data_IF_679225662385
#
_entry.id   IF_679225662385
#
_cell.length_a   1.000
_cell.length_b   1.000
_cell.length_c   1.000
_cell.angle_alpha   90.00
_cell.angle_beta   90.00
_cell.angle_gamma   90.00
#
_symmetry.space_group_name_H-M   'P 1'
#
loop_
_entity.id
_entity.type
_entity.pdbx_description
1 polymer ?
#
# COMPACT_ATOMS: atom_id res chain seq x y z
N UNK A 1 -23.12 -11.56 5.59
CA UNK A 1 -22.22 -10.69 4.65
C UNK A 1 -21.06 -11.42 4.87
N UNK A 2 -21.02 -12.59 4.64
CA UNK A 2 -19.07 -13.11 4.48
C UNK A 2 -19.26 -13.34 3.27
N UNK A 3 -19.29 -13.37 2.09
CA UNK A 3 -19.27 -13.96 0.17
C UNK A 3 -18.65 -12.55 -0.04
N UNK A 4 -19.15 -10.81 0.89
CA UNK A 4 -18.20 -9.47 0.33
C UNK A 4 -17.32 -9.38 0.80
N UNK A 5 -16.61 -9.94 2.10
CA UNK A 5 -15.14 -10.35 2.17
C UNK A 5 -13.90 -10.28 1.26
N UNK A 6 -13.89 -11.12 0.15
CA UNK A 6 -13.14 -11.88 -0.64
C UNK A 6 -13.37 -10.67 -1.93
N UNK A 7 -14.46 -10.21 -2.39
CA UNK A 7 -14.67 -9.10 -3.05
C UNK A 7 -14.32 -7.58 -2.57
N UNK A 8 -14.36 -7.68 -1.68
CA UNK A 8 -13.71 -6.39 -0.64
C UNK A 8 -11.98 -6.27 -0.84
N UNK A 9 -11.68 -7.30 -0.41
CA UNK A 9 -10.34 -7.21 -0.18
C UNK A 9 -9.66 -7.74 -1.78
N UNK A 10 -10.23 -7.83 -2.31
CA UNK A 10 -9.85 -8.25 -3.98
C UNK A 10 -9.51 -6.49 -4.45
N UNK A 11 -10.99 -5.62 -4.23
CA UNK A 11 -10.70 -4.33 -4.20
C UNK A 11 -9.70 -3.26 -4.05
N UNK A 12 -9.43 -3.28 -2.20
CA UNK A 12 -8.82 -3.06 -1.40
C UNK A 12 -6.77 -3.54 -2.10
N UNK A 13 -6.72 -4.91 -2.19
CA UNK A 13 -5.78 -5.20 -2.98
C UNK A 13 -4.99 -4.32 -3.99
N UNK A 14 -6.40 -4.38 -4.90
CA UNK A 14 -5.75 -3.53 -6.08
C UNK A 14 -5.46 -2.17 -6.07
N UNK A 15 -6.24 -1.43 -5.56
CA UNK A 15 -6.46 -0.05 -4.86
C UNK A 15 -4.82 0.50 -4.72
N UNK A 16 -4.31 -1.02 -3.16
CA UNK A 16 -3.03 -0.75 -2.58
C UNK A 16 -1.79 -0.84 -3.88
N UNK A 17 -2.36 -1.89 -4.99
CA UNK A 17 -0.76 -2.14 -5.58
C UNK A 17 -0.61 -0.81 -6.29
N UNK A 18 -2.18 -0.40 -6.92
CA UNK A 18 -1.94 1.20 -7.62
C UNK A 18 -0.54 2.03 -7.05
N UNK A 19 -1.43 2.02 -5.63
CA UNK A 19 -0.71 3.05 -5.09
C UNK A 19 0.94 2.96 -5.17
N UNK A 20 1.47 1.63 -4.43
CA UNK A 20 2.58 1.23 -4.22
C UNK A 20 3.41 1.18 -5.62
N UNK A 21 2.74 0.99 -6.88
CA UNK A 21 3.50 0.80 -8.08
C UNK A 21 3.31 2.17 -8.58
N UNK A 22 2.94 3.01 -8.72
CA UNK A 22 2.40 4.88 -8.86
C UNK A 22 3.95 5.39 -9.04
N UNK A 23 5.40 4.63 -9.64
CA UNK A 23 6.91 5.07 -10.01
C UNK A 23 7.41 5.33 -9.09
N UNK A 24 8.92 4.89 -8.54
CA UNK A 24 9.66 5.28 -8.30
C UNK A 24 11.40 5.14 -8.81
N UNK A 25 11.00 3.66 -9.42
CA UNK A 25 12.33 3.02 -9.94
C UNK A 25 12.72 3.51 -11.23
N UNK A 26 12.33 3.69 -12.43
CA UNK A 26 12.56 3.64 -14.12
C UNK A 26 12.96 5.18 -13.91
N UNK A 27 12.55 6.04 -13.12
CA UNK A 27 12.65 7.84 -13.32
C UNK A 27 13.93 8.20 -12.46
N UNK A 28 14.51 7.50 -11.55
CA UNK A 28 15.23 7.46 -11.26
C UNK A 28 16.80 7.06 -12.23
N UNK A 29 16.73 6.31 -12.75
CA UNK A 29 17.52 5.23 -13.89
C UNK A 29 17.80 5.49 -14.89
N UNK A 30 16.62 6.76 -15.36
CA UNK A 30 16.75 7.33 -16.71
C UNK A 30 17.67 8.87 -16.62
N UNK A 31 17.41 9.38 -15.52
CA UNK A 31 17.97 10.79 -15.13
C UNK A 31 19.77 10.09 -14.58
N UNK A 32 19.59 9.32 -13.78
CA UNK A 32 21.45 8.53 -14.39
C UNK A 32 21.57 8.18 -15.32
N UNK A 33 21.54 7.78 -16.30
CA UNK A 33 21.60 7.64 -17.59
C UNK A 33 22.22 8.69 -18.63
N UNK A 34 21.22 9.67 -18.28
CA UNK A 34 21.54 11.20 -19.00
C UNK A 34 22.20 12.02 -18.38
N UNK A 35 22.64 11.59 -17.02
CA UNK A 35 23.74 12.62 -16.21
C UNK A 35 24.93 12.20 -16.87
N UNK A 36 25.02 10.60 -17.06
CA UNK A 36 26.58 9.71 -17.29
C UNK A 36 26.63 10.37 -18.90
N UNK A 37 25.67 10.56 -19.70
CA UNK A 37 26.12 11.20 -21.01
C UNK A 37 26.28 12.77 -20.87
N UNK A 38 25.64 13.25 -19.62
CA UNK A 38 25.97 14.69 -19.98
C UNK A 38 27.66 14.90 -19.50
N UNK A 39 27.53 14.40 -18.86
CA UNK A 39 29.15 14.30 -17.85
C UNK A 39 30.29 14.05 -18.92
N UNK A 40 29.83 13.32 -20.03
CA UNK A 40 31.04 12.92 -21.00
C UNK A 40 31.01 13.86 -21.94
N UNK A 41 29.68 14.27 -22.27
CA UNK A 41 29.91 15.64 -23.53
C UNK A 41 30.21 16.96 -22.96
N UNK A 42 30.74 16.86 -21.57
CA UNK A 42 30.99 18.14 -20.51
C UNK A 42 32.86 17.99 -20.84
N UNK A 43 33.52 16.81 -20.64
CA UNK A 43 34.79 16.14 -20.90
C UNK A 43 34.76 16.86 -21.85
N UNK A 44 34.32 16.37 -22.90
CA UNK A 44 34.87 16.61 -24.63
C UNK A 44 34.47 18.22 -24.85
N UNK A 45 33.75 19.07 -24.25
CA UNK A 45 33.60 20.66 -24.87
C UNK A 45 34.74 21.20 -24.19
N UNK A 46 34.85 20.77 -22.60
CA UNK A 46 36.16 21.22 -22.33
C UNK A 46 37.66 21.31 -22.61
N UNK A 47 37.56 19.88 -23.11
CA UNK A 47 38.67 19.25 -23.58
C UNK A 47 38.78 20.87 -24.68
N UNK A 48 37.64 20.79 -25.97
CA UNK A 48 37.80 21.81 -27.37
C UNK A 48 37.95 22.76 -26.95
N UNK A 49 37.90 23.41 -25.43
CA UNK A 49 37.73 24.71 -25.00
C UNK A 49 36.50 25.72 -25.84
N UNK A 50 35.57 24.93 -25.92
CA UNK A 50 34.08 25.12 -26.12
C UNK A 50 33.57 25.67 -24.81
N UNK A 51 32.35 26.35 -25.24
CA UNK A 51 31.62 26.93 -24.11
C UNK A 51 30.14 25.61 -23.73
N UNK A 52 30.37 25.52 -22.08
CA UNK A 52 30.15 24.16 -21.46
C UNK A 52 28.60 24.57 -20.53
N UNK A 53 28.63 25.82 -20.53
CA UNK A 53 27.48 26.14 -19.27
C UNK A 53 26.33 25.74 -19.17
N UNK A 54 26.09 25.51 -20.66
CA UNK A 54 24.31 24.75 -21.02
C UNK A 54 24.84 23.26 -20.17
N UNK A 55 25.55 22.85 -20.59
CA UNK A 55 25.75 21.45 -20.04
C UNK A 55 25.63 21.26 -18.66
N UNK A 56 26.51 22.21 -17.72
CA UNK A 56 26.61 22.28 -16.49
C UNK A 56 25.21 22.80 -15.82
N UNK A 57 24.54 23.44 -16.39
CA UNK A 57 23.25 23.85 -16.23
C UNK A 57 22.24 23.04 -16.24
N UNK A 58 22.56 21.87 -16.82
CA UNK A 58 21.24 20.48 -16.89
C UNK A 58 21.83 19.64 -15.82
N UNK A 59 23.14 19.45 -16.60
CA UNK A 59 23.74 18.56 -14.85
C UNK A 59 23.00 19.26 -13.12
N UNK A 60 23.06 20.31 -13.47
CA UNK A 60 22.75 20.79 -12.01
C UNK A 60 21.13 20.66 -11.69
N UNK A 61 20.55 21.09 -12.90
CA UNK A 61 18.78 20.71 -12.52
C UNK A 61 18.63 19.40 -12.50
N UNK A 62 19.20 18.31 -13.40
CA UNK A 62 19.14 16.84 -13.19
C UNK A 62 19.87 16.13 -11.65
N UNK A 63 20.32 16.98 -10.93
CA UNK A 63 21.10 16.20 -9.56
C UNK A 63 19.94 16.47 -8.62
N UNK A 64 19.37 18.21 -9.22
CA UNK A 64 18.31 18.34 -8.30
C UNK A 64 17.06 17.00 -8.18
N UNK A 65 16.72 17.31 -9.86
CA UNK A 65 15.56 16.66 -9.79
C UNK A 65 15.69 14.94 -8.81
N UNK A 66 16.86 14.38 -9.40
CA UNK A 66 17.33 13.11 -9.07
C UNK A 66 17.15 12.93 -7.30
N UNK A 67 17.39 13.76 -6.92
CA UNK A 67 17.46 14.39 -5.22
C UNK A 67 16.07 14.32 -4.81
N UNK A 68 15.42 15.00 -5.24
CA UNK A 68 13.55 15.60 -5.18
C UNK A 68 12.77 13.86 -5.57
N UNK A 69 13.01 12.89 -6.14
CA UNK A 69 12.49 11.92 -6.85
C UNK A 69 12.98 10.91 -5.16
N UNK A 70 14.17 11.14 -4.99
CA UNK A 70 14.60 9.95 -3.96
C UNK A 70 14.11 10.35 -2.69
N UNK A 71 13.91 12.17 -2.54
CA UNK A 71 13.24 11.94 -0.88
C UNK A 71 11.88 11.55 -1.32
N UNK A 72 10.92 11.75 -2.24
CA UNK A 72 9.56 11.74 -2.19
C UNK A 72 9.64 9.91 -2.22
N UNK A 73 10.37 9.05 -2.84
CA UNK A 73 10.54 7.47 -2.76
C UNK A 73 10.96 7.08 -0.84
N UNK A 74 11.32 7.81 -0.52
CA UNK A 74 11.69 7.40 0.78
C UNK A 74 10.98 7.79 1.92
N UNK A 75 10.20 8.99 1.54
CA UNK A 75 8.52 9.74 2.24
C UNK A 75 7.54 8.42 2.12
N UNK A 76 7.77 7.57 1.09
CA UNK A 76 6.84 7.18 0.55
C UNK A 76 6.89 5.47 0.98
N UNK A 77 7.88 5.21 1.38
CA UNK A 77 8.65 3.53 1.90
C UNK A 77 7.79 3.20 2.75
N UNK A 78 7.85 4.00 3.40
CA UNK A 78 7.33 4.07 5.09
C UNK A 78 5.64 3.64 4.93
N UNK A 79 4.77 4.44 4.30
CA UNK A 79 3.76 4.15 3.69
C UNK A 79 3.15 2.56 2.90
N UNK A 80 4.58 2.24 1.88
CA UNK A 80 4.46 0.61 1.32
C UNK A 80 4.11 0.16 2.49
N UNK A 81 5.41 0.09 3.33
CA UNK A 81 5.82 -0.88 4.77
C UNK A 81 4.42 -1.03 5.46
N UNK A 82 3.41 -0.14 5.94
CA UNK A 82 2.63 -0.10 6.38
C UNK A 82 1.20 -0.71 6.03
N UNK A 83 1.01 -0.40 4.39
CA UNK A 83 0.51 -0.96 3.34
C UNK A 83 0.89 -2.76 3.43
N UNK A 84 1.89 -2.99 3.29
CA UNK A 84 2.05 -4.43 3.36
C UNK A 84 1.77 -5.03 4.49
N UNK A 85 1.76 -4.00 5.33
CA UNK A 85 1.90 -5.33 6.93
C UNK A 85 0.21 -5.39 7.30
N UNK A 86 -0.56 -4.51 6.86
CA UNK A 86 -2.21 -4.52 6.64
C UNK A 86 -2.53 -5.38 6.20
N UNK A 87 -2.11 -5.73 4.54
CA UNK A 87 -2.11 -6.62 3.99
C UNK A 87 -2.29 -8.20 4.38
N UNK A 88 -0.99 -8.40 5.10
CA UNK A 88 -0.39 -9.33 5.84
C UNK A 88 -1.23 -9.71 6.89
N UNK A 89 -1.60 -8.78 7.71
CA UNK A 89 -2.57 -9.28 8.68
C UNK A 89 -4.31 -9.21 8.33
N UNK A 90 -4.76 -8.87 7.09
CA UNK A 90 -6.37 -9.03 6.78
C UNK A 90 -5.73 -11.15 6.09
N UNK A 91 -5.00 -11.45 5.44
CA UNK A 91 -4.81 -12.88 4.90
C UNK A 91 -4.66 -13.66 6.38
N UNK A 92 -4.24 -13.46 7.09
CA UNK A 92 -3.93 -14.28 8.20
C UNK A 92 -4.83 -14.27 9.15
N UNK A 93 -6.34 -13.85 8.92
CA UNK A 93 -7.38 -14.00 10.02
C UNK A 93 -8.03 -15.08 8.91
N UNK A 94 -7.79 -16.27 9.94
CA UNK A 94 -8.49 -17.50 10.01
C UNK A 94 -9.88 -17.33 9.81
N UNK A 95 -10.58 -17.45 8.95
CA UNK A 95 -12.05 -17.10 9.24
C UNK A 95 -12.97 -18.47 9.75
N UNK A 96 -12.49 -19.47 10.41
CA UNK A 96 -12.84 -20.42 11.21
C UNK A 96 -12.56 -20.32 12.69
N UNK A 97 -13.67 -19.84 13.35
CA UNK A 97 -13.80 -20.58 14.64
C UNK A 97 -13.54 -21.98 15.07
N UNK A 98 -12.73 -22.10 15.11
CA UNK A 98 -12.80 -24.10 15.44
C UNK A 98 -13.10 -24.16 16.83
N UNK A 99 -13.10 -23.15 17.45
CA UNK A 99 -13.50 -23.56 19.03
C UNK A 99 -14.47 -22.50 19.73
N UNK A 100 -15.29 -22.04 20.13
CA UNK A 100 -15.82 -21.50 21.08
C UNK A 100 -14.69 -20.05 21.99
N UNK A 101 -15.02 -19.45 21.39
CA UNK A 101 -14.42 -17.87 22.15
C UNK A 101 -15.27 -16.97 23.25
N UNK A 102 -14.78 -16.88 24.61
CA UNK A 102 -15.79 -16.19 25.22
C UNK A 102 -15.92 -14.68 25.33
N UNK A 103 -14.49 -14.31 24.97
CA UNK A 103 -13.53 -12.94 24.73
C UNK A 103 -14.88 -12.27 23.11
N UNK A 104 -14.89 -13.23 22.30
CA UNK A 104 -15.24 -12.91 20.96
C UNK A 104 -16.79 -13.16 21.06
N UNK A 105 -17.38 -13.74 21.72
CA UNK A 105 -19.30 -13.88 22.01
C UNK A 105 -19.06 -12.60 22.62
N UNK A 106 -18.66 -12.34 23.88
CA UNK A 106 -19.03 -10.83 24.69
C UNK A 106 -18.43 -9.91 23.78
N UNK A 107 -18.18 -9.64 22.87
CA UNK A 107 -17.46 -8.58 22.10
C UNK A 107 -18.64 -8.27 20.41
N UNK A 108 -18.88 -9.63 20.79
CA UNK A 108 -20.33 -9.66 19.19
C UNK A 108 -21.69 -9.65 19.75
N UNK A 109 -21.88 -10.23 20.66
CA UNK A 109 -23.53 -10.51 20.91
C UNK A 109 -23.71 -9.78 22.21
N UNK A 110 -25.06 -9.20 22.09
CA UNK A 110 -25.69 -8.40 22.80
C UNK A 110 -26.33 -8.68 23.66
N UNK A 111 -27.35 -9.92 23.20
CA UNK A 111 -28.60 -10.44 23.64
C UNK A 111 -28.74 -12.25 23.01
N UNK A 112 -29.11 -12.91 23.70
CA UNK A 112 -29.85 -13.82 23.36
C UNK A 112 -31.44 -14.25 24.02
N UNK A 113 -32.46 -14.48 23.06
CA UNK A 113 -33.85 -14.65 23.54
C UNK A 113 -33.85 -16.20 23.48
N UNK A 114 -34.82 -16.86 23.79
CA UNK A 114 -34.86 -17.93 23.78
C UNK A 114 -36.20 -18.43 23.71
N UNK A 115 -36.44 -19.06 23.06
CA UNK A 115 -38.23 -19.44 22.66
C UNK A 115 -37.82 -21.17 22.80
N UNK A 116 -39.21 -21.42 22.52
CA UNK A 116 -39.63 -22.76 22.70
C UNK A 116 -38.88 -23.50 21.81
N UNK A 117 -38.56 -23.32 20.19
CA UNK A 117 -38.69 -24.24 19.25
C UNK A 117 -36.90 -23.46 18.97
N UNK A 118 -36.75 -22.29 19.15
CA UNK A 118 -36.00 -21.31 18.19
C UNK A 118 -34.89 -20.28 19.01
N UNK A 119 -33.76 -19.74 18.90
CA UNK A 119 -33.46 -18.68 19.52
C UNK A 119 -33.11 -17.72 18.53
N UNK A 120 -33.49 -16.73 19.13
CA UNK A 120 -33.11 -15.45 18.33
C UNK A 120 -31.70 -14.76 19.11
N UNK A 121 -30.70 -14.32 18.23
CA UNK A 121 -29.50 -14.28 18.99
C UNK A 121 -29.42 -12.55 17.91
N UNK A 122 -29.24 -11.39 18.98
CA UNK A 122 -28.67 -10.16 18.44
C UNK A 122 -27.26 -10.00 18.82
N UNK A 123 -26.81 -9.43 17.74
CA UNK A 123 -25.47 -9.17 17.62
C UNK A 123 -25.70 -6.94 17.93
N UNK A 124 -24.36 -6.80 18.49
CA UNK A 124 -23.89 -5.31 18.90
C UNK A 124 -24.13 -4.83 17.79
N UNK A 125 -23.78 -5.02 16.35
CA UNK A 125 -23.92 -4.23 15.19
C UNK A 125 -25.94 -4.24 14.86
N UNK A 126 -26.52 -4.77 15.78
CA UNK A 126 -27.82 -4.01 15.29
C UNK A 126 -28.47 -5.31 14.70
N UNK A 127 -27.48 -6.58 13.97
CA UNK A 127 -28.20 -7.33 13.16
C UNK A 127 -28.47 -9.02 14.12
N UNK A 128 -29.91 -8.99 13.77
CA UNK A 128 -30.33 -10.76 14.57
C UNK A 128 -30.49 -11.91 13.66
N UNK A 129 -30.37 -12.91 14.22
CA UNK A 129 -30.10 -14.25 13.65
C UNK A 129 -31.19 -14.98 14.29
N UNK A 130 -31.97 -15.84 13.99
CA UNK A 130 -32.87 -16.90 13.81
C UNK A 130 -32.03 -18.52 13.96
N UNK A 131 -31.86 -19.39 14.94
CA UNK A 131 -31.17 -20.52 14.60
C UNK A 131 -32.39 -21.09 15.35
N UNK A 132 -32.42 -22.24 14.91
CA UNK A 132 -33.51 -23.38 15.15
C UNK A 132 -33.15 -24.12 16.43
N UNK A 133 -33.79 -25.28 17.18
CA UNK A 133 -33.10 -25.68 17.99
C UNK A 133 -32.59 -27.08 17.77
#
# INVERSE_FOLDING_TARGET
>A
MLGQKDDFLEVLSNNIETVINEQDTTAVAEIEKKLEELQKQLLIRANSKEGYNDIAEEIYRLREEKHNALIESAEREGLKQRIRQMTEFLNEQLLEIETYDEHLVRRLIEKITVHDERFEVEFKSGMSMEVER
#
